data_IF_680462595504
#
_entry.id   IF_680462595504
#
_cell.length_a   1.000
_cell.length_b   1.000
_cell.length_c   1.000
_cell.angle_alpha   90.00
_cell.angle_beta   90.00
_cell.angle_gamma   90.00
#
_symmetry.space_group_name_H-M   'P 1'
#
loop_
_entity.id
_entity.type
_entity.pdbx_description
1 polymer ?
#
# COMPACT_ATOMS: atom_id res chain seq x y z
N UNK A 1 -5.34 14.64 -10.40
CA UNK A 1 -4.89 13.45 -10.26
C UNK A 1 -5.99 12.60 -9.39
N UNK A 2 -6.30 11.95 -9.95
CA UNK A 2 -7.80 11.33 -8.13
C UNK A 2 -6.78 10.30 -7.88
N UNK A 3 -5.50 10.41 -6.95
CA UNK A 3 -4.88 9.93 -6.49
C UNK A 3 -5.90 8.99 -5.12
N UNK A 4 -5.37 7.65 -4.85
CA UNK A 4 -5.98 6.88 -3.87
C UNK A 4 -5.56 7.75 -2.46
N UNK A 5 -6.62 8.30 -1.68
CA UNK A 5 -6.65 8.33 0.13
C UNK A 5 -8.03 7.15 0.96
N UNK A 6 -7.04 6.65 1.76
CA UNK A 6 -8.14 5.45 2.46
C UNK A 6 -9.28 6.16 3.04
N UNK A 7 -9.82 7.10 3.18
CA UNK A 7 -10.85 8.24 3.88
C UNK A 7 -11.81 8.05 2.34
N UNK A 8 -11.10 8.40 1.44
CA UNK A 8 -12.15 8.75 0.43
C UNK A 8 -13.60 7.24 0.23
N UNK A 9 -12.54 6.26 0.53
CA UNK A 9 -13.68 4.63 0.73
C UNK A 9 -14.92 4.65 1.69
N UNK A 10 -14.81 5.66 2.45
CA UNK A 10 -15.61 6.19 3.44
C UNK A 10 -17.00 6.70 2.54
N UNK A 11 -16.75 7.62 1.66
CA UNK A 11 -18.07 8.10 0.53
C UNK A 11 -18.53 6.98 -0.34
N UNK A 12 -17.98 5.68 -0.52
CA UNK A 12 -18.87 4.51 -1.32
C UNK A 12 -20.00 4.21 -0.28
N UNK A 13 -19.85 4.09 0.88
CA UNK A 13 -20.78 3.09 1.73
C UNK A 13 -22.07 3.83 1.91
N UNK A 14 -23.48 3.29 1.59
CA UNK A 14 -24.51 3.97 1.08
C UNK A 14 -25.74 3.45 2.95
N UNK A 15 -24.99 2.35 3.58
CA UNK A 15 -25.69 1.61 4.54
C UNK A 15 -26.81 1.01 4.73
N UNK A 16 -27.06 0.70 3.36
CA UNK A 16 -28.04 -0.11 2.33
C UNK A 16 -27.75 -1.53 2.01
N UNK A 17 -26.58 -1.31 1.45
CA UNK A 17 -25.88 -2.68 0.53
C UNK A 17 -24.33 -2.97 0.44
N UNK A 18 -24.10 -1.42 0.78
CA UNK A 18 -22.65 -0.93 1.02
C UNK A 18 -22.23 -0.89 2.25
N UNK A 19 -20.94 -1.26 3.21
CA UNK A 19 -20.38 -0.89 4.58
C UNK A 19 -19.24 -0.56 4.68
N UNK A 20 -19.43 -0.27 5.10
CA UNK A 20 -17.65 0.72 5.67
C UNK A 20 -17.20 0.48 6.96
N UNK A 21 -15.97 -0.16 7.32
CA UNK A 21 -15.73 -0.19 9.15
C UNK A 21 -14.42 -0.12 8.84
N UNK A 22 -13.65 0.58 9.79
CA UNK A 22 -12.16 0.40 9.94
C UNK A 22 -11.89 -1.46 10.44
N UNK A 23 -10.72 -1.39 9.71
CA UNK A 23 -11.03 -3.24 9.54
C UNK A 23 -10.64 -4.06 11.48
N UNK A 24 -10.62 -2.88 12.45
CA UNK A 24 -10.36 -3.22 13.98
C UNK A 24 -12.35 -3.54 14.33
N UNK A 25 -12.94 -2.84 13.51
CA UNK A 25 -14.62 -2.92 13.79
C UNK A 25 -15.28 -4.13 12.90
N UNK A 26 -14.36 -4.50 12.39
CA UNK A 26 -15.33 -5.62 11.07
C UNK A 26 -15.59 -6.70 11.83
N UNK A 27 -15.19 -7.54 12.74
CA UNK A 27 -15.85 -8.65 14.02
C UNK A 27 -16.29 -8.34 14.38
N UNK A 28 -16.80 -6.98 15.00
CA UNK A 28 -18.18 -6.38 15.86
C UNK A 28 -18.98 -6.43 14.62
N UNK A 29 -18.85 -5.85 13.54
CA UNK A 29 -19.81 -5.51 12.69
C UNK A 29 -20.42 -7.05 12.20
N UNK A 30 -19.83 -7.77 12.00
CA UNK A 30 -20.15 -9.38 11.52
C UNK A 30 -21.06 -10.13 12.23
N UNK A 31 -21.08 -9.64 14.02
CA UNK A 31 -21.56 -10.16 14.69
C UNK A 31 -22.92 -9.30 14.98
N UNK A 32 -22.98 -7.78 14.46
CA UNK A 32 -23.71 -7.40 14.93
C UNK A 32 -24.78 -6.74 13.24
N UNK A 33 -24.64 -7.49 12.29
CA UNK A 33 -25.44 -6.97 11.19
C UNK A 33 -26.09 -6.19 11.39
N UNK A 34 -26.53 -4.77 10.48
CA UNK A 34 -27.73 -4.01 10.92
C UNK A 34 -28.64 -4.60 9.81
N UNK A 35 -28.62 -5.43 9.30
CA UNK A 35 -29.56 -6.09 8.04
C UNK A 35 -29.09 -7.41 7.77
N UNK A 36 -30.32 -7.85 7.42
CA UNK A 36 -29.95 -9.47 6.31
C UNK A 36 -29.97 -10.18 4.56
N UNK A 37 -30.17 -8.56 4.19
CA UNK A 37 -30.03 -8.05 3.64
C UNK A 37 -28.27 -8.92 2.40
N UNK A 38 -28.67 -9.22 1.13
CA UNK A 38 -27.02 -9.10 0.58
C UNK A 38 -26.51 -7.57 0.72
N UNK A 39 -25.11 -7.76 1.06
CA UNK A 39 -24.02 -6.85 0.83
C UNK A 39 -22.76 -6.81 0.57
N UNK A 40 -22.50 -5.71 0.34
CA UNK A 40 -20.73 -5.42 0.28
C UNK A 40 -20.27 -4.78 1.57
N UNK A 41 -18.46 -5.18 1.76
CA UNK A 41 -17.84 -4.70 2.92
C UNK A 41 -16.53 -3.60 2.58
N UNK A 42 -16.63 -2.84 3.03
CA UNK A 42 -15.60 -2.06 2.88
C UNK A 42 -14.54 -1.88 3.64
N UNK A 43 -13.44 -2.68 3.93
CA UNK A 43 -12.80 -1.81 5.35
C UNK A 43 -11.12 -1.70 5.09
N UNK A 44 -11.13 -0.41 5.74
CA UNK A 44 -9.93 0.00 5.40
C UNK A 44 -9.16 0.73 7.13
N UNK A 45 -8.15 1.90 6.83
CA UNK A 45 -7.82 2.75 8.00
C UNK A 45 -7.75 1.94 9.08
N UNK A 46 -6.58 1.13 9.43
CA UNK A 46 -6.36 0.03 10.60
C UNK A 46 -4.61 -0.50 10.05
N UNK A 47 -3.76 -0.78 10.73
CA UNK A 47 -3.16 -1.54 10.85
C UNK A 47 -3.01 -3.30 10.45
N UNK A 48 -4.26 -3.20 11.50
CA UNK A 48 -4.79 -4.63 11.36
C UNK A 48 -5.14 -5.29 10.06
N UNK A 49 -4.84 -6.78 9.85
CA UNK A 49 -4.88 -7.82 9.07
C UNK A 49 -6.13 -8.34 8.72
N UNK A 50 -6.46 -8.89 7.38
CA UNK A 50 -7.58 -9.86 7.37
C UNK A 50 -7.03 -10.94 7.27
N UNK A 51 -7.99 -12.29 8.15
CA UNK A 51 -7.09 -13.41 8.05
C UNK A 51 -7.77 -14.48 8.65
N UNK A 52 -7.39 -16.04 8.82
CA UNK A 52 -7.95 -16.75 9.41
C UNK A 52 -7.64 -16.86 11.21
N UNK A 53 -8.71 -16.93 12.03
CA UNK A 53 -7.86 -17.09 13.50
C UNK A 53 -6.71 -16.08 13.69
N UNK A 54 -7.40 -14.92 14.04
CA UNK A 54 -6.58 -13.43 14.46
C UNK A 54 -5.91 -13.85 16.16
N UNK A 55 -4.71 -13.75 16.14
CA UNK A 55 -3.74 -13.44 17.17
C UNK A 55 -4.18 -11.76 18.24
N UNK A 56 -4.70 -11.11 17.44
CA UNK A 56 -4.62 -9.68 18.09
C UNK A 56 -5.97 -9.30 17.38
N UNK A 57 -6.49 -8.20 18.47
CA UNK A 57 -8.00 -7.82 18.20
C UNK A 57 -8.40 -6.65 17.12
N UNK A 58 -7.04 -5.92 16.69
CA UNK A 58 -7.10 -5.35 15.61
C UNK A 58 -7.53 -5.45 14.35
N UNK A 59 -6.82 -7.31 14.11
CA UNK A 59 -7.22 -7.87 12.72
C UNK A 59 -8.95 -8.50 12.72
N UNK A 60 -9.24 -8.67 11.20
CA UNK A 60 -10.59 -8.81 11.13
C UNK A 60 -10.37 -10.49 10.67
N UNK A 61 -11.07 -11.08 11.19
CA UNK A 61 -11.84 -12.78 11.54
C UNK A 61 -12.07 -12.93 10.19
N UNK A 62 -11.93 -13.64 9.10
CA UNK A 62 -12.84 -14.01 7.98
C UNK A 62 -13.65 -15.53 8.44
N UNK A 63 -13.65 -15.69 9.30
CA UNK A 63 -13.99 -17.35 9.60
C UNK A 63 -15.73 -16.70 10.83
N UNK A 64 -15.87 -15.11 10.45
CA UNK A 64 -16.98 -14.53 10.74
C UNK A 64 -17.76 -14.20 9.79
N UNK A 65 -17.46 -14.07 8.32
CA UNK A 65 -18.22 -14.39 7.25
C UNK A 65 -19.75 -14.74 7.14
N UNK A 66 -20.41 -13.64 7.24
CA UNK A 66 -22.35 -13.81 7.36
C UNK A 66 -22.28 -14.23 5.38
N UNK A 67 -23.32 -15.33 5.76
CA UNK A 67 -23.65 -15.97 3.92
C UNK A 67 -24.38 -14.63 3.34
N UNK A 68 -24.61 -13.77 3.97
CA UNK A 68 -25.12 -12.39 3.19
C UNK A 68 -24.43 -11.46 2.60
N UNK A 69 -22.92 -11.74 2.69
CA UNK A 69 -21.68 -11.10 2.61
C UNK A 69 -21.54 -11.23 1.00
N UNK A 70 -21.55 -10.40 -0.09
CA UNK A 70 -21.36 -10.34 -1.51
C UNK A 70 -20.13 -10.58 -1.70
N UNK A 71 -19.53 -9.58 -1.21
CA UNK A 71 -17.73 -9.52 -1.22
C UNK A 71 -17.30 -8.48 -0.12
N UNK A 72 -16.06 -8.70 -0.02
CA UNK A 72 -15.02 -7.77 0.96
C UNK A 72 -14.14 -7.51 0.79
N UNK A 73 -13.90 -5.72 0.34
CA UNK A 73 -12.47 -5.30 -0.26
C UNK A 73 -11.93 -4.85 1.22
N UNK A 74 -10.99 -5.02 1.20
CA UNK A 74 -10.07 -4.63 2.66
C UNK A 74 -8.48 -4.32 2.12
N UNK A 75 -8.30 -3.75 3.01
CA UNK A 75 -6.41 -3.39 3.00
C UNK A 75 -6.16 -4.70 4.13
N UNK A 76 -4.67 -4.74 4.03
CA UNK A 76 -4.12 -5.78 4.58
C UNK A 76 -4.63 -7.42 4.66
N UNK A 77 -4.67 -7.73 3.01
CA UNK A 77 -5.57 -9.28 3.19
C UNK A 77 -4.34 -10.10 3.53
N UNK A 78 -4.17 -11.08 4.52
CA UNK A 78 -3.42 -11.90 4.59
C UNK A 78 -3.90 -13.25 4.52
N UNK A 79 -5.08 -13.74 3.56
CA UNK A 79 -5.61 -14.89 3.67
C UNK A 79 -5.74 -14.79 1.63
N UNK A 80 -6.51 -16.17 1.33
CA UNK A 80 -6.97 -16.20 0.10
C UNK A 80 -8.41 -16.89 0.48
N UNK A 81 -9.10 -16.12 -0.22
CA UNK A 81 -10.43 -16.08 -0.04
C UNK A 81 -11.01 -15.32 -1.58
N UNK A 82 -12.26 -16.33 -2.27
CA UNK A 82 -12.57 -15.44 -3.37
C UNK A 82 -13.82 -14.31 -2.91
N UNK A 83 -14.34 -13.90 -1.49
CA UNK A 83 -14.67 -13.23 -1.47
C UNK A 83 -14.25 -12.27 -0.54
N UNK A 84 -12.79 -12.34 -1.07
CA UNK A 84 -11.86 -10.81 0.01
C UNK A 84 -11.06 -10.69 -1.66
N UNK A 85 -11.36 -9.22 -1.66
CA UNK A 85 -10.12 -8.37 -2.16
C UNK A 85 -9.24 -7.71 -1.57
N UNK A 86 -8.10 -7.18 -1.64
CA UNK A 86 -7.07 -5.92 -1.43
C UNK A 86 -7.69 -5.00 -1.98
N UNK A 87 -7.83 -3.66 -1.18
CA UNK A 87 -8.18 -2.84 -1.96
C UNK A 87 -6.96 -1.74 -1.31
N UNK A 88 -6.09 -0.54 -2.05
CA UNK A 88 -4.97 0.19 -1.73
C UNK A 88 -4.76 1.15 -0.72
N UNK A 89 -4.15 0.67 0.54
CA UNK A 89 -3.51 1.98 1.32
C UNK A 89 -3.76 3.19 1.09
N UNK A 90 -3.29 3.14 -0.06
CA UNK A 90 -3.44 4.70 -0.90
C UNK A 90 -1.95 5.74 -0.12
N UNK A 91 -2.31 7.25 -0.10
CA UNK A 91 -1.70 7.97 0.54
C UNK A 91 -2.25 8.24 1.96
N UNK A 92 -1.85 8.66 2.80
CA UNK A 92 -1.80 8.89 3.94
C UNK A 92 -2.81 10.17 4.02
N UNK A 93 -4.31 9.82 4.94
CA UNK A 93 -5.11 10.94 4.73
C UNK A 93 -4.82 11.90 5.62
N UNK A 94 -5.38 13.54 5.09
CA UNK A 94 -4.65 14.88 5.87
C UNK A 94 -5.10 14.90 6.98
N UNK A 95 -6.02 14.34 7.63
CA UNK A 95 -6.20 14.36 9.12
C UNK A 95 -4.77 14.05 10.08
N UNK A 96 -4.20 13.38 9.73
CA UNK A 96 -2.89 12.98 10.36
C UNK A 96 -1.92 14.19 10.36
N UNK A 97 -1.64 15.01 9.01
CA UNK A 97 -0.23 15.35 9.24
C UNK A 97 -0.65 17.28 8.44
N UNK A 98 -1.45 17.64 9.29
CA UNK A 98 -2.01 19.65 9.63
C UNK A 98 -0.73 20.09 8.96
N UNK A 99 0.50 20.02 8.60
CA UNK A 99 1.20 20.85 8.10
C UNK A 99 1.80 21.53 7.11
N UNK A 100 1.49 20.41 6.52
CA UNK A 100 1.75 20.76 4.97
C UNK A 100 0.75 19.87 3.84
N UNK A 101 0.16 20.36 2.90
CA UNK A 101 -0.75 19.92 2.21
C UNK A 101 0.27 18.30 1.53
N UNK A 102 0.15 17.40 1.82
CA UNK A 102 1.06 16.25 1.12
C UNK A 102 0.80 15.91 -0.62
N UNK A 103 -0.27 16.28 -0.82
CA UNK A 103 -1.00 16.02 -2.17
C UNK A 103 -0.25 17.50 -2.96
N UNK A 104 -0.58 18.79 -2.88
CA UNK A 104 0.73 19.89 -2.60
C UNK A 104 1.59 19.56 -3.65
N UNK A 105 2.70 19.42 -2.29
CA UNK A 105 4.11 19.00 -2.50
C UNK A 105 4.39 18.25 -3.14
N UNK A 106 3.70 16.77 -3.91
CA UNK A 106 4.37 15.52 -4.78
C UNK A 106 3.38 16.50 -5.94
N UNK A 107 2.62 17.22 -6.36
CA UNK A 107 1.98 17.98 -7.56
C UNK A 107 3.37 18.96 -7.85
N UNK A 108 3.88 19.69 -7.10
CA UNK A 108 4.66 20.40 -7.42
C UNK A 108 6.29 19.70 -7.60
N UNK A 109 6.36 19.00 -6.76
CA UNK A 109 7.53 18.05 -6.96
C UNK A 109 7.46 17.17 -8.30
N UNK A 110 6.26 16.65 -9.31
CA UNK A 110 6.56 16.05 -9.91
C UNK A 110 6.69 16.68 -11.77
N UNK A 111 6.56 18.59 -11.13
CA UNK A 111 6.54 19.44 -11.98
C UNK A 111 7.89 20.46 -12.23
N UNK A 112 8.88 19.85 -11.25
CA UNK A 112 10.19 19.98 -10.87
C UNK A 112 11.34 18.81 -11.74
N UNK A 113 12.49 19.28 -12.40
CA UNK A 113 13.25 18.69 -12.87
C UNK A 113 14.44 18.06 -12.11
N UNK A 114 14.52 16.90 -12.11
CA UNK A 114 15.18 16.12 -11.22
C UNK A 114 16.49 15.74 -11.44
N UNK A 115 17.48 15.60 -11.22
CA UNK A 115 18.93 14.91 -11.33
C UNK A 115 18.74 13.59 -10.84
N UNK A 116 19.39 13.16 -11.75
CA UNK A 116 19.03 12.03 -11.31
C UNK A 116 20.38 11.19 -10.44
N UNK A 117 20.12 10.00 -9.19
CA UNK A 117 21.11 10.20 -8.73
C UNK A 117 21.41 8.03 -8.60
N UNK A 118 21.46 7.53 -7.80
CA UNK A 118 21.57 6.62 -7.36
C UNK A 118 20.82 5.22 -8.24
N UNK A 119 20.98 3.76 -7.97
CA UNK A 119 19.59 3.34 -8.91
C UNK A 119 18.67 2.66 -7.79
N UNK A 120 18.87 2.34 -6.21
CA UNK A 120 18.05 1.87 -5.28
C UNK A 120 18.21 3.87 -3.94
N UNK A 121 17.24 3.90 -3.38
CA UNK A 121 16.67 4.56 -2.54
C UNK A 121 16.03 3.59 -1.14
N UNK A 122 16.61 3.81 -0.09
CA UNK A 122 16.29 3.10 1.19
C UNK A 122 15.85 4.08 2.13
N UNK A 123 14.56 4.40 2.51
CA UNK A 123 14.49 5.62 3.46
C UNK A 123 12.87 4.92 3.77
N UNK A 124 13.13 4.19 5.44
CA UNK A 124 11.88 3.72 6.18
C UNK A 124 12.46 3.32 7.88
N UNK A 125 11.55 3.92 9.00
CA UNK A 125 11.25 3.59 10.29
C UNK A 125 11.99 2.14 10.46
N UNK A 126 12.72 1.86 10.86
CA UNK A 126 13.06 -0.11 11.74
C UNK A 126 11.86 0.25 12.81
N UNK A 127 11.52 0.90 13.25
CA UNK A 127 10.92 0.40 14.80
C UNK A 127 9.19 -0.17 14.26
N UNK A 128 8.86 0.60 13.24
CA UNK A 128 7.38 -0.12 13.03
C UNK A 128 7.25 -1.70 12.63
N UNK A 129 8.22 -2.37 12.22
CA UNK A 129 8.66 -3.82 11.90
C UNK A 129 10.45 -4.26 12.12
N UNK A 130 10.77 -4.49 12.98
CA UNK A 130 12.29 -4.61 13.07
C UNK A 130 12.68 -5.87 12.28
N UNK A 131 12.24 -6.45 12.02
CA UNK A 131 12.61 -7.64 11.63
C UNK A 131 12.54 -7.81 10.23
N UNK A 132 11.73 -7.28 9.55
CA UNK A 132 11.62 -7.08 7.97
C UNK A 132 12.39 -5.80 7.72
N UNK A 133 12.40 -4.56 8.19
CA UNK A 133 12.88 -3.38 8.09
C UNK A 133 14.76 -3.24 8.66
N UNK A 134 15.01 -3.65 9.42
CA UNK A 134 16.20 -3.94 9.66
C UNK A 134 17.15 -4.59 8.68
N UNK A 135 16.90 -5.48 8.36
CA UNK A 135 17.78 -6.58 7.47
C UNK A 135 17.09 -5.76 6.14
N UNK A 136 16.97 -4.98 5.29
CA UNK A 136 17.20 -4.40 3.99
C UNK A 136 18.03 -3.34 4.61
N UNK A 137 18.21 -2.60 5.39
CA UNK A 137 19.34 -1.65 5.67
C UNK A 137 20.73 -2.89 5.39
N UNK A 138 20.76 -3.79 6.44
CA UNK A 138 22.28 -4.69 6.86
C UNK A 138 22.72 -5.25 5.46
N UNK A 139 22.15 -5.36 4.65
CA UNK A 139 22.04 -6.21 3.43
C UNK A 139 23.13 -5.11 1.75
N UNK A 140 22.04 -3.94 2.06
CA UNK A 140 22.04 -2.72 0.91
C UNK A 140 23.53 -1.79 1.45
N UNK A 141 23.54 -2.17 2.49
CA UNK A 141 24.35 -0.42 2.98
C UNK A 141 25.36 -0.99 2.37
N UNK A 142 26.08 0.53 2.17
CA UNK A 142 27.97 0.34 1.90
C UNK A 142 27.84 0.08 0.47
N UNK A 143 26.74 -0.26 -0.68
CA UNK A 143 26.74 0.00 -1.87
C UNK A 143 26.69 1.03 -2.77
N UNK A 144 27.68 0.90 -3.61
CA UNK A 144 27.90 2.20 -4.40
C UNK A 144 26.51 2.92 -5.24
N UNK A 145 25.86 1.95 -5.42
CA UNK A 145 24.26 2.51 -5.58
C UNK A 145 23.19 2.36 -5.18
N UNK A 146 23.47 2.61 -3.93
CA UNK A 146 22.36 2.76 -3.21
C UNK A 146 23.07 3.90 -2.44
N UNK A 147 21.89 4.48 -2.21
CA UNK A 147 21.23 6.07 -1.51
C UNK A 147 20.44 5.35 -0.25
N UNK A 148 21.11 5.49 1.28
CA UNK A 148 20.33 5.31 2.34
C UNK A 148 19.89 6.84 3.10
N UNK A 149 18.92 6.78 3.42
CA UNK A 149 18.61 7.87 5.18
C UNK A 149 17.74 6.88 5.88
N UNK A 150 18.16 7.06 7.06
CA UNK A 150 17.51 6.66 8.42
C UNK A 150 15.70 7.62 8.54
N UNK A 151 14.97 6.93 7.68
CA UNK A 151 13.75 8.11 8.01
C UNK A 151 13.21 7.99 9.77
N UNK A 152 12.61 8.76 9.88
CA UNK A 152 11.32 8.59 10.92
C UNK A 152 10.42 9.01 10.69
N UNK A 153 9.58 8.75 11.16
CA UNK A 153 7.48 9.19 10.50
C UNK A 153 7.40 10.74 11.13
N UNK A 154 6.77 11.25 9.67
CA UNK A 154 6.53 13.11 9.97
C UNK A 154 7.07 13.74 9.76
N UNK A 155 8.67 13.37 9.31
CA UNK A 155 9.73 14.17 8.88
C UNK A 155 10.34 14.35 7.86
N UNK A 156 10.81 15.22 7.12
CA UNK A 156 11.51 15.58 5.97
C UNK A 156 11.30 15.04 5.03
N UNK A 157 9.31 15.62 4.73
CA UNK A 157 8.99 14.95 3.52
C UNK A 157 9.43 15.38 2.61
N UNK A 158 9.69 16.59 2.05
CA UNK A 158 9.96 17.29 0.88
C UNK A 158 11.08 17.19 0.55
N UNK A 159 12.19 16.42 1.35
CA UNK A 159 13.46 15.79 1.41
C UNK A 159 13.15 14.14 0.32
N UNK A 160 12.43 13.31 1.03
CA UNK A 160 11.76 12.25 1.10
C UNK A 160 11.50 12.01 -0.15
N UNK A 161 10.39 13.00 -1.04
CA UNK A 161 9.87 13.36 -2.30
C UNK A 161 10.97 13.80 -3.31
N UNK A 162 12.17 14.59 -2.76
CA UNK A 162 13.08 14.94 -3.78
C UNK A 162 13.80 13.36 -4.23
N UNK A 163 14.16 12.69 -3.36
CA UNK A 163 14.89 11.32 -3.26
C UNK A 163 14.24 10.38 -4.05
N UNK A 164 12.79 10.02 -3.94
CA UNK A 164 11.92 9.70 -4.59
C UNK A 164 12.65 9.65 -5.85
N UNK A 165 12.20 10.84 -6.51
CA UNK A 165 11.90 11.22 -7.65
C UNK A 165 13.58 11.32 -8.92
N UNK A 166 14.53 11.33 -7.77
CA UNK A 166 16.07 11.32 -8.17
C UNK A 166 16.30 9.84 -8.82
N UNK A 167 15.56 8.57 -8.01
CA UNK A 167 16.21 7.49 -7.76
C UNK A 167 14.76 6.11 -8.96
N UNK A 168 15.82 5.68 -9.53
CA UNK A 168 14.87 4.55 -10.22
C UNK A 168 14.17 3.63 -9.47
N UNK A 169 14.33 3.32 -8.05
CA UNK A 169 13.83 2.40 -7.14
C UNK A 169 14.06 2.76 -5.86
N UNK A 170 13.09 2.25 -5.18
CA UNK A 170 12.71 2.54 -3.39
C UNK A 170 11.88 1.09 -2.96
N UNK A 171 13.09 1.14 -1.93
CA UNK A 171 12.99 -0.36 -0.67
C UNK A 171 11.58 -0.05 0.01
N UNK A 172 10.70 -0.65 0.07
CA UNK A 172 9.40 -0.73 0.53
C UNK A 172 8.79 -2.13 1.26
N UNK A 173 9.16 -2.24 2.44
CA UNK A 173 8.98 -3.38 3.34
C UNK A 173 7.62 -3.10 4.24
N UNK A 174 7.27 -3.91 4.47
CA UNK A 174 6.13 -4.09 5.22
C UNK A 174 6.19 -3.16 6.26
N UNK A 175 5.37 -2.48 7.39
CA UNK A 175 5.12 -1.95 8.26
C UNK A 175 4.28 -2.23 9.04
N UNK A 176 3.64 -1.95 9.85
CA UNK A 176 2.73 -2.29 11.15
C UNK A 176 1.69 -2.88 10.38
N UNK A 177 1.31 -2.92 9.03
CA UNK A 177 0.48 -3.37 7.94
C UNK A 177 1.51 -4.08 6.82
N UNK A 178 0.90 -5.28 6.21
CA UNK A 178 0.98 -5.26 4.81
C UNK A 178 1.45 -4.21 3.51
N UNK A 179 0.61 -3.57 3.22
CA UNK A 179 0.32 -2.41 2.60
C UNK A 179 1.06 -1.35 3.35
N UNK A 180 1.79 -0.31 2.06
CA UNK A 180 2.43 0.76 3.11
C UNK A 180 1.80 2.08 2.16
N UNK A 181 1.94 2.88 2.99
CA UNK A 181 2.07 4.46 2.42
C UNK A 181 3.10 4.75 0.79
N UNK A 182 4.42 4.19 1.07
CA UNK A 182 5.30 4.20 0.61
C UNK A 182 5.13 3.91 -0.96
N UNK A 183 4.56 2.71 -1.06
CA UNK A 183 4.55 1.99 -2.36
C UNK A 183 3.28 2.93 -3.33
N UNK A 184 2.56 3.36 -2.72
CA UNK A 184 1.79 4.13 -3.44
C UNK A 184 2.49 5.76 -3.97
N UNK A 185 3.17 6.20 -3.10
CA UNK A 185 3.44 7.52 -2.91
C UNK A 185 4.86 6.93 -3.93
N UNK A 186 5.84 6.24 -4.24
CA UNK A 186 6.71 5.61 -5.05
C UNK A 186 6.24 5.55 -6.69
N UNK A 187 4.56 4.68 -6.51
CA UNK A 187 4.27 4.55 -7.77
C UNK A 187 3.62 6.16 -8.65
N UNK A 188 3.52 6.98 -7.87
CA UNK A 188 2.48 8.28 -7.74
C UNK A 188 3.75 9.40 -8.70
N UNK A 189 5.15 8.93 -7.80
CA UNK A 189 5.94 9.78 -8.25
C UNK A 189 6.85 9.36 -9.29
N UNK A 190 6.33 8.18 -10.00
CA UNK A 190 7.41 7.56 -10.90
C UNK A 190 8.37 6.59 -10.78
N UNK A 191 8.94 5.92 -9.23
CA UNK A 191 9.95 5.73 -8.52
C UNK A 191 9.17 4.26 -8.45
N UNK A 192 9.61 2.87 -8.77
CA UNK A 192 9.51 1.79 -8.90
C UNK A 192 9.65 1.02 -7.38
N UNK A 193 8.76 0.78 -6.70
CA UNK A 193 8.68 0.21 -5.04
C UNK A 193 9.03 -1.09 -5.03
N UNK A 194 10.06 -1.72 -4.30
CA UNK A 194 10.79 -3.38 -4.04
C UNK A 194 10.00 -3.78 -2.88
N UNK A 195 9.13 -4.90 -3.10
CA UNK A 195 8.59 -5.60 -1.59
C UNK A 195 9.13 -6.49 -1.72
N UNK A 196 8.61 -7.46 -0.80
CA UNK A 196 9.25 -8.76 -0.49
C UNK A 196 7.31 -9.24 -1.23
N UNK A 197 7.37 -11.01 -1.87
CA UNK A 197 6.17 -10.95 -2.02
C UNK A 197 5.33 -11.54 -0.13
N UNK A 198 3.93 -11.27 -0.55
CA UNK A 198 3.17 -11.57 0.26
C UNK A 198 1.55 -11.74 0.09
N UNK A 199 0.53 -12.11 0.41
CA UNK A 199 -0.51 -12.40 0.31
C UNK A 199 -1.77 -11.36 -0.16
N UNK A 200 -0.96 -10.13 0.40
CA UNK A 200 -1.61 -8.88 -0.16
C UNK A 200 -1.32 -8.03 -1.45
N UNK A 201 -0.23 -8.17 -1.47
CA UNK A 201 0.75 -8.04 -2.82
C UNK A 201 0.37 -8.18 -3.97
N UNK A 202 0.07 -9.18 -3.93
CA UNK A 202 -0.18 -10.51 -5.46
C UNK A 202 -1.57 -9.64 -5.87
N UNK A 203 -2.20 -9.04 -5.21
CA UNK A 203 -3.23 -8.13 -5.87
C UNK A 203 -3.38 -6.86 -6.94
N UNK A 204 -1.77 -6.65 -6.89
CA UNK A 204 -1.10 -5.77 -7.36
C UNK A 204 0.13 -5.83 -8.23
N UNK A 205 -0.24 -7.67 -8.63
CA UNK A 205 1.45 -7.89 -9.79
C UNK A 205 1.02 -7.17 -10.95
N UNK A 206 0.18 -6.73 -11.95
CA UNK A 206 -0.20 -6.26 -12.92
C UNK A 206 -0.03 -3.97 -12.64
N UNK A 207 0.88 -4.39 -11.46
CA UNK A 207 1.48 -2.67 -11.46
C UNK A 207 2.67 -2.58 -11.25
N UNK A 208 3.83 -1.79 -11.69
CA UNK A 208 5.21 -1.34 -11.77
C UNK A 208 5.95 -1.76 -10.59
N UNK A 209 5.56 -2.96 -9.92
CA UNK A 209 6.04 -3.22 -8.74
C UNK A 209 7.30 -4.23 -8.55
N UNK A 210 8.79 -4.22 -7.75
CA UNK A 210 9.88 -4.77 -8.37
C UNK A 210 9.55 -6.13 -6.93
N UNK A 211 8.95 -7.56 -7.55
CA UNK A 211 8.84 -8.32 -6.57
C UNK A 211 10.29 -9.21 -6.32
N UNK A 212 10.38 -9.48 -4.99
CA UNK A 212 11.38 -10.55 -4.79
C UNK A 212 10.78 -11.53 -3.39
N UNK A 213 11.59 -12.75 -3.47
CA UNK A 213 11.33 -13.00 -2.01
C UNK A 213 12.02 -13.22 -0.80
N UNK A 214 13.30 -12.61 -0.65
CA UNK A 214 14.03 -12.24 0.11
C UNK A 214 14.78 -10.96 -0.18
N UNK A 215 15.47 -10.19 0.72
CA UNK A 215 16.17 -9.46 0.51
C UNK A 215 17.52 -9.31 -0.02
N UNK A 216 18.02 -10.04 0.19
CA UNK A 216 19.61 -10.69 -0.85
C UNK A 216 19.55 -11.07 -2.36
N UNK A 217 18.01 -11.10 -2.97
CA UNK A 217 18.03 -11.39 -4.37
C UNK A 217 18.46 -9.48 -4.45
N UNK A 218 18.40 -8.50 -4.48
CA UNK A 218 18.71 -7.37 -4.42
C UNK A 218 20.14 -7.05 -5.18
N UNK A 219 20.89 -7.07 -6.12
CA UNK A 219 21.47 -6.85 -6.82
C UNK A 219 21.80 -5.64 -7.54
N UNK A 220 22.64 -5.01 -8.14
CA UNK A 220 22.85 -3.89 -9.21
C UNK A 220 22.80 -4.99 -10.21
N UNK A 221 22.55 -5.49 -10.60
CA UNK A 221 22.70 -6.41 -12.06
C UNK A 221 21.23 -6.78 -12.27
N UNK A 222 20.28 -6.99 -10.75
CA UNK A 222 19.31 -7.53 -10.71
C UNK A 222 18.26 -6.43 -11.08
N UNK A 223 18.46 -5.43 -10.27
CA UNK A 223 17.87 -4.09 -10.74
C UNK A 223 18.12 -3.36 -12.06
N UNK A 224 19.13 -3.58 -13.12
CA UNK A 224 19.16 -3.10 -14.19
C UNK A 224 18.38 -3.78 -14.78
N UNK A 225 18.22 -5.18 -14.77
CA UNK A 225 17.34 -6.32 -15.39
C UNK A 225 15.99 -5.67 -14.84
N UNK A 226 15.39 -5.62 -14.26
CA UNK A 226 13.93 -5.20 -13.77
C UNK A 226 13.79 -3.93 -14.32
N UNK A 227 14.49 -3.19 -14.17
CA UNK A 227 14.18 -1.54 -14.52
C UNK A 227 13.84 -1.44 -16.17
N UNK A 228 14.79 -2.82 -17.13
CA UNK A 228 14.14 -2.81 -18.69
C UNK A 228 13.09 -3.73 -18.73
N UNK A 229 12.49 -4.35 -17.83
CA UNK A 229 11.60 -4.97 -17.81
C UNK A 229 10.29 -4.27 -17.14
N UNK A 230 10.05 -3.70 -15.99
CA UNK A 230 9.33 -2.97 -15.89
C UNK A 230 9.03 -1.66 -16.72
N UNK A 231 10.13 -0.83 -17.41
CA UNK A 231 9.40 -0.17 -18.49
C UNK A 231 9.18 -0.45 -19.87
N UNK A 232 9.45 -2.09 -19.80
CA UNK A 232 9.27 -2.47 -21.19
C UNK A 232 7.83 -2.82 -21.17
N UNK A 233 7.23 -2.95 -19.99
CA UNK A 233 5.76 -3.94 -19.53
C UNK A 233 4.70 -2.64 -19.55
N UNK A 234 3.95 -3.29 -20.38
CA UNK A 234 2.70 -2.64 -20.30
C UNK A 234 1.47 -2.76 -18.63
N UNK A 235 1.19 -1.68 -18.02
CA UNK A 235 1.36 -1.99 -17.02
C UNK A 235 -0.39 -1.71 -16.45
N UNK A 236 -1.78 -2.19 -15.59
CA UNK A 236 -2.56 -1.29 -15.27
C UNK A 236 -2.96 -0.35 -14.56
N UNK A 237 -2.12 0.61 -14.81
CA UNK A 237 -1.98 1.42 -14.58
C UNK A 237 -3.53 2.62 -13.40
N UNK A 238 -4.52 2.05 -14.28
CA UNK A 238 -5.84 2.36 -14.02
C UNK A 238 -6.23 2.12 -12.55
N UNK A 239 -5.61 1.17 -11.81
CA UNK A 239 -5.54 0.71 -10.24
C UNK A 239 -4.97 1.78 -9.15
N UNK A 240 -3.96 2.78 -9.70
CA UNK A 240 -3.64 3.77 -9.38
C UNK A 240 -4.65 4.87 -9.00
N UNK A 241 -5.74 5.03 -9.74
CA UNK A 241 -6.80 5.77 -9.57
C UNK A 241 -7.89 5.47 -8.28
N UNK A 242 -8.37 6.18 -7.55
CA UNK A 242 -9.64 5.69 -6.76
C UNK A 242 -10.86 5.39 -7.87
N UNK A 243 -11.18 6.67 -9.10
CA UNK A 243 -12.24 6.06 -9.87
C UNK A 243 -12.19 4.24 -10.25
N UNK A 244 -11.41 3.83 -10.67
CA UNK A 244 -11.37 1.86 -10.82
C UNK A 244 -11.72 1.71 -9.79
N UNK A 245 -11.45 1.91 -8.22
CA UNK A 245 -11.84 0.90 -7.26
C UNK A 245 -13.31 1.15 -6.98
N UNK A 246 -13.61 2.48 -6.98
CA UNK A 246 -15.01 2.77 -6.84
C UNK A 246 -15.88 2.41 -7.71
N UNK A 247 -15.73 2.59 -9.27
CA UNK A 247 -16.09 1.40 -10.01
C UNK A 247 -16.35 -0.33 -10.00
N UNK A 248 -15.22 -0.80 -9.81
CA UNK A 248 -15.18 -2.25 -9.09
C UNK A 248 -16.46 -2.42 -7.73
N UNK A 249 -15.83 -1.85 -6.88
CA UNK A 249 -16.41 -1.94 -5.90
C UNK A 249 -18.58 -1.78 -6.06
N UNK A 250 -18.56 -1.02 -7.08
CA UNK A 250 -19.90 -0.20 -7.26
C UNK A 250 -20.53 -1.55 -8.20
N UNK A 251 -19.95 -2.15 -8.89
CA UNK A 251 -20.24 -3.11 -10.45
C UNK A 251 -20.89 -4.45 -9.26
N UNK A 252 -19.82 -4.79 -8.07
CA UNK A 252 -20.47 -6.13 -6.97
C UNK A 252 -21.80 -5.64 -6.71
N UNK A 253 -23.00 -4.10 -6.22
CA UNK A 253 -23.45 -4.10 -5.78
C UNK A 253 -24.87 -4.15 -6.70
#
# INVERSE_FOLDING_TARGET
MDWIQGERFIDLANNVNIFYRHTHDVNYFFKNLPTNNPFILISHNSDGCIMWNPNREDHADISLIPNTLIHWFGQNVNVTSPFVSSIPIGLENDKWQKKEQKLRLMKDMLRSNHVKRNLLYINHNVKTNPTEREKSYKILEGKSWVTIDHGTNGAGFSEYLLAICQHPFIISPEGHGMDTHRTWEALYMGCIPIEKRNLNNRFYEDLPICFVNDWEEITEEFLVRELIRIRTTDWNMEKLTFAYWANKIQNYA
#
